data_IF_747960452379
#
_entry.id   IF_747960452379
#
_cell.length_a   1.000
_cell.length_b   1.000
_cell.length_c   1.000
_cell.angle_alpha   90.00
_cell.angle_beta   90.00
_cell.angle_gamma   90.00
#
_symmetry.space_group_name_H-M   'P 1'
#
loop_
_entity.id
_entity.type
_entity.pdbx_description
1 polymer ?
#
# COMPACT_ATOMS: atom_id res chain seq x y z
N UNK A 1 -32.23 3.14 18.99
CA UNK A 1 -30.73 3.94 19.91
C UNK A 1 -29.81 3.26 19.19
N UNK A 2 -29.03 4.44 18.11
CA UNK A 2 -27.67 4.61 17.54
C UNK A 2 -26.92 4.09 18.31
N UNK A 3 -26.04 3.01 17.92
CA UNK A 3 -24.75 2.72 18.66
C UNK A 3 -23.87 3.94 18.28
N UNK A 4 -23.42 4.51 19.38
CA UNK A 4 -22.32 5.38 19.18
C UNK A 4 -21.37 4.39 18.01
N UNK A 5 -20.99 5.23 16.55
CA UNK A 5 -19.75 4.25 16.15
C UNK A 5 -18.49 5.08 16.85
N UNK A 6 -17.94 3.82 18.04
CA UNK A 6 -17.03 4.35 18.48
C UNK A 6 -15.46 3.70 18.75
N UNK A 7 -16.02 2.51 17.54
CA UNK A 7 -15.13 1.49 17.64
C UNK A 7 -14.04 1.45 16.36
N UNK A 8 -12.84 1.49 16.87
CA UNK A 8 -12.02 1.01 15.95
C UNK A 8 -11.20 -0.51 15.96
N UNK A 9 -11.17 -0.83 14.89
CA UNK A 9 -10.39 -2.18 15.04
C UNK A 9 -9.14 -1.91 14.53
N UNK A 10 -8.19 -2.57 15.14
CA UNK A 10 -6.38 -2.79 14.90
C UNK A 10 -6.18 -4.05 14.05
N UNK A 11 -5.94 -4.43 13.20
CA UNK A 11 -5.44 -5.49 11.97
C UNK A 11 -4.13 -5.70 12.25
N UNK A 12 -3.37 -6.51 12.70
CA UNK A 12 -1.87 -7.09 13.05
C UNK A 12 -1.14 -7.22 11.65
N UNK A 13 -0.70 -7.16 10.72
CA UNK A 13 0.33 -7.96 9.68
C UNK A 13 1.38 -8.07 10.04
N UNK A 14 2.55 -7.50 11.15
CA UNK A 14 3.66 -7.82 11.08
C UNK A 14 4.48 -5.74 10.72
N UNK A 15 5.17 -6.60 10.22
CA UNK A 15 6.38 -5.27 9.95
C UNK A 15 7.53 -4.99 11.05
N UNK A 16 8.35 -3.90 10.98
CA UNK A 16 9.42 -3.40 11.63
C UNK A 16 8.50 -2.59 13.11
N UNK A 17 7.61 -2.08 12.90
CA UNK A 17 6.71 -1.58 14.22
C UNK A 17 6.36 -2.85 15.15
N UNK A 18 6.47 -3.70 14.41
CA UNK A 18 6.24 -5.53 15.32
C UNK A 18 7.88 -5.93 15.77
N UNK A 19 8.47 -5.44 15.04
CA UNK A 19 10.10 -5.76 14.52
C UNK A 19 10.46 -5.81 16.12
N UNK A 20 11.62 -6.62 16.60
CA UNK A 20 12.65 -6.17 17.64
C UNK A 20 13.87 -6.93 17.52
N UNK A 21 15.02 -6.17 18.17
CA UNK A 21 16.16 -6.11 18.02
C UNK A 21 17.09 -6.57 19.24
N UNK A 22 17.82 -7.39 19.30
CA UNK A 22 18.68 -7.68 20.53
C UNK A 22 19.24 -6.39 21.11
N UNK A 23 19.64 -5.44 20.16
CA UNK A 23 20.22 -4.11 20.76
C UNK A 23 19.83 -3.17 20.56
N UNK A 24 19.24 -2.05 21.66
CA UNK A 24 18.38 -1.22 21.27
C UNK A 24 18.88 -0.26 20.15
N UNK A 25 20.48 0.13 19.93
CA UNK A 25 21.07 0.67 18.70
C UNK A 25 21.00 0.22 17.85
N UNK A 26 20.50 -0.76 17.44
CA UNK A 26 20.48 -1.61 15.92
C UNK A 26 19.10 -1.56 15.15
N UNK A 27 19.15 -1.05 14.48
CA UNK A 27 17.97 -0.22 13.43
C UNK A 27 18.01 -1.01 12.44
N UNK A 28 19.28 -1.77 12.12
CA UNK A 28 19.37 -2.86 10.58
C UNK A 28 18.90 -4.28 10.80
N UNK A 29 19.84 -4.76 11.66
CA UNK A 29 19.72 -6.01 12.44
C UNK A 29 18.90 -6.83 13.10
N UNK A 30 17.49 -6.05 12.83
CA UNK A 30 16.00 -6.40 13.53
C UNK A 30 15.38 -7.53 12.89
N UNK A 31 14.51 -8.28 13.96
CA UNK A 31 13.38 -9.11 12.92
C UNK A 31 12.44 -8.31 12.67
N UNK A 32 11.32 -8.30 11.46
CA UNK A 32 9.87 -7.68 11.78
C UNK A 32 8.96 -8.67 12.26
N UNK A 33 7.73 -8.52 12.77
CA UNK A 33 6.84 -9.44 12.82
C UNK A 33 7.37 -10.00 14.36
N UNK A 34 7.52 -9.61 15.42
CA UNK A 34 7.32 -10.40 16.19
C UNK A 34 6.74 -10.03 17.59
N UNK A 35 6.10 -9.04 17.88
CA UNK A 35 5.19 -8.97 18.82
C UNK A 35 3.90 -8.71 18.01
N UNK A 36 3.25 -9.54 19.03
CA UNK A 36 1.57 -9.16 18.66
C UNK A 36 1.00 -7.91 18.32
N UNK A 37 -0.32 -7.76 17.86
CA UNK A 37 -0.68 -5.89 17.81
C UNK A 37 -1.46 -6.05 19.31
N UNK A 38 -1.54 -6.96 20.21
CA UNK A 38 -1.88 -6.34 21.44
C UNK A 38 -1.17 -6.29 21.97
N UNK A 39 0.46 -6.72 21.91
CA UNK A 39 0.42 -6.41 22.63
C UNK A 39 1.85 -4.63 22.55
N UNK A 40 1.81 -4.54 20.67
CA UNK A 40 2.04 -3.63 20.58
C UNK A 40 0.78 -2.28 21.15
N UNK A 41 -0.36 -2.57 21.29
CA UNK A 41 -1.46 -1.85 21.91
C UNK A 41 -1.29 -1.61 23.09
N UNK A 42 -0.76 -2.78 24.23
CA UNK A 42 -0.83 -2.52 25.37
C UNK A 42 0.49 -1.53 26.18
N UNK A 43 0.83 -1.20 25.26
CA UNK A 43 2.05 0.02 25.16
C UNK A 43 1.74 1.03 25.41
N UNK A 44 0.48 1.65 24.95
CA UNK A 44 0.09 3.03 24.40
C UNK A 44 -1.35 3.30 25.24
N UNK A 45 -1.05 3.97 27.04
CA UNK A 45 -1.80 3.95 27.60
C UNK A 45 -2.74 5.33 27.29
N UNK A 46 -2.26 6.21 26.08
CA UNK A 46 -3.35 7.32 25.62
C UNK A 46 -4.48 6.59 24.48
N UNK A 47 -4.23 5.34 24.12
CA UNK A 47 -5.41 4.52 23.97
C UNK A 47 -6.54 3.42 25.06
N UNK A 48 -6.27 3.47 25.72
CA UNK A 48 -7.04 3.15 27.23
C UNK A 48 -8.60 3.01 27.10
N UNK A 49 -8.78 4.48 27.18
CA UNK A 49 -10.09 5.44 26.90
C UNK A 49 -11.01 4.83 25.54
N UNK A 50 -10.56 4.38 24.16
CA UNK A 50 -11.17 4.29 23.18
C UNK A 50 -11.50 2.51 23.37
N UNK A 51 -12.39 2.59 22.82
CA UNK A 51 -12.78 1.35 22.16
C UNK A 51 -12.36 0.56 21.65
N UNK A 52 -11.11 -0.13 21.37
CA UNK A 52 -10.58 -1.01 20.93
C UNK A 52 -10.71 -2.31 20.32
N UNK A 53 -10.67 -3.15 19.20
CA UNK A 53 -10.65 -4.71 19.15
C UNK A 53 -9.68 -4.64 18.27
N UNK A 54 -8.67 -5.74 18.60
CA UNK A 54 -7.82 -6.19 18.04
C UNK A 54 -7.58 -7.36 17.08
N UNK A 55 -6.77 -7.86 16.16
CA UNK A 55 -7.21 -9.04 15.12
C UNK A 55 -5.72 -9.06 14.62
N UNK A 56 -5.05 -10.39 14.86
CA UNK A 56 -3.71 -10.76 14.19
C UNK A 56 -3.71 -11.21 13.20
N UNK A 57 -3.75 -10.55 11.58
CA UNK A 57 -3.98 -11.30 10.52
C UNK A 57 -2.67 -11.48 9.82
N UNK A 58 -1.61 -11.58 10.01
CA UNK A 58 -0.52 -12.05 9.59
C UNK A 58 0.11 -11.44 10.06
N UNK A 59 1.59 -11.95 10.84
CA UNK A 59 2.63 -11.99 11.38
C UNK A 59 4.49 -12.21 10.85
N UNK A 60 4.26 -11.06 9.58
CA UNK A 60 5.47 -10.89 8.61
C UNK A 60 6.45 -9.79 8.31
N UNK A 61 7.25 -9.70 7.68
CA UNK A 61 8.05 -9.08 7.30
C UNK A 61 7.22 -8.44 5.96
N UNK A 62 7.32 -7.32 5.39
CA UNK A 62 6.37 -6.46 4.26
C UNK A 62 6.69 -7.05 2.86
N UNK A 63 7.97 -6.83 3.02
CA UNK A 63 9.01 -7.86 1.29
C UNK A 63 8.93 -8.66 1.27
N UNK A 64 7.86 -9.99 2.40
CA UNK A 64 7.49 -11.39 1.70
C UNK A 64 5.94 -11.57 1.92
N UNK A 65 5.17 -10.30 1.86
CA UNK A 65 3.87 -10.24 1.75
C UNK A 65 3.76 -11.18 0.39
N UNK A 66 2.53 -11.82 0.53
CA UNK A 66 1.94 -12.63 -0.55
C UNK A 66 0.31 -12.51 -1.17
N UNK A 67 -0.05 -12.87 -1.88
CA UNK A 67 -1.08 -12.75 -2.15
C UNK A 67 -2.28 -13.46 -1.30
N UNK A 68 -1.76 -14.47 -0.72
CA UNK A 68 -3.34 -14.95 -0.02
C UNK A 68 -3.08 -14.19 1.48
N UNK A 69 -2.14 -13.71 2.07
CA UNK A 69 -2.20 -12.45 2.93
C UNK A 69 -3.15 -11.09 2.44
N UNK A 70 -3.19 -10.74 1.13
CA UNK A 70 -3.96 -10.16 0.83
C UNK A 70 -5.22 -10.29 1.02
N UNK A 71 -5.65 -11.46 0.42
CA UNK A 71 -7.13 -11.79 0.43
C UNK A 71 -7.34 -11.90 1.65
N UNK A 72 -7.00 -12.67 2.62
CA UNK A 72 -7.18 -12.84 4.14
C UNK A 72 -7.50 -11.11 4.69
N UNK A 73 -6.27 -10.19 4.41
CA UNK A 73 -6.88 -8.96 5.04
C UNK A 73 -7.55 -8.20 4.30
N UNK A 74 -7.99 -8.21 2.95
CA UNK A 74 -9.37 -7.67 2.42
C UNK A 74 -10.70 -7.78 2.91
N UNK A 75 -10.65 -9.33 2.91
CA UNK A 75 -11.78 -9.70 3.66
C UNK A 75 -12.04 -9.49 4.80
N UNK A 76 -10.99 -9.41 5.97
CA UNK A 76 -11.09 -9.39 7.22
C UNK A 76 -11.39 -7.62 7.64
N UNK A 77 -10.68 -6.85 6.75
CA UNK A 77 -11.38 -5.19 6.57
C UNK A 77 -12.67 -5.04 6.43
N UNK A 78 -13.05 -5.71 4.73
CA UNK A 78 -14.39 -5.80 4.65
C UNK A 78 -15.56 -6.12 5.53
N UNK A 79 -15.18 -7.37 6.35
CA UNK A 79 -16.17 -7.94 7.37
C UNK A 79 -16.47 -6.96 8.85
N UNK A 80 -14.74 -6.19 9.06
CA UNK A 80 -14.76 -5.03 10.12
C UNK A 80 -15.98 -3.74 9.94
N UNK A 81 -15.95 -3.50 8.23
CA UNK A 81 -16.20 -2.38 7.79
C UNK A 81 -17.84 -2.17 7.81
N UNK A 82 -18.60 -3.37 7.36
CA UNK A 82 -19.62 -3.64 7.62
C UNK A 82 -20.76 -3.59 8.86
N UNK A 83 -19.72 -3.90 9.65
CA UNK A 83 -20.10 -3.35 11.22
C UNK A 83 -20.85 -1.69 11.59
N UNK A 84 -21.81 -1.29 11.83
CA UNK A 84 -22.59 -0.04 12.49
C UNK A 84 -21.56 0.21 12.95
N UNK A 85 -21.38 -0.35 14.16
CA UNK A 85 -20.59 0.37 15.80
C UNK A 85 -18.96 0.47 14.81
N UNK A 86 -18.79 0.05 13.93
CA UNK A 86 -17.17 0.26 13.70
C UNK A 86 -17.07 1.54 13.17
N UNK A 87 -15.80 2.31 13.69
CA UNK A 87 -15.89 3.41 12.57
C UNK A 87 -15.33 3.71 12.10
N UNK A 88 -13.75 2.27 11.92
CA UNK A 88 -12.93 2.65 10.95
C UNK A 88 -11.93 1.28 11.28
N UNK A 89 -11.13 1.45 10.32
CA UNK A 89 -9.78 0.01 10.62
C UNK A 89 -8.14 0.81 10.49
N UNK A 90 -7.65 0.57 11.56
CA UNK A 90 -6.09 0.78 11.73
C UNK A 90 -5.05 -0.57 11.43
N UNK A 91 -4.50 -0.42 10.70
CA UNK A 91 -2.93 -1.38 10.18
C UNK A 91 -2.43 -1.42 10.57
N UNK A 92 -1.50 -2.60 11.18
CA UNK A 92 0.01 -1.94 11.67
C UNK A 92 0.63 -3.18 10.63
N UNK A 93 1.53 -1.88 9.64
CA UNK A 93 2.50 -3.06 8.52
C UNK A 93 3.35 -2.68 8.50
N UNK A 94 4.48 -3.41 8.12
CA UNK A 94 5.84 -3.37 7.10
C UNK A 94 6.02 -2.57 6.58
N UNK A 95 6.73 -1.32 6.63
CA UNK A 95 7.37 -0.20 5.46
C UNK A 95 7.67 -0.30 3.87
N UNK A 96 8.04 -1.40 3.54
CA UNK A 96 8.53 -1.60 2.59
C UNK A 96 7.46 -2.28 1.24
N UNK A 97 6.08 -2.77 1.33
CA UNK A 97 4.86 -2.59 0.63
C UNK A 97 4.01 -2.21 1.26
N UNK A 98 3.80 -1.73 2.26
CA UNK A 98 2.36 -0.82 2.66
C UNK A 98 2.00 -0.29 1.86
N UNK A 99 2.92 0.78 0.61
CA UNK A 99 1.92 1.68 0.00
C UNK A 99 1.32 0.55 -1.62
N UNK A 100 1.76 -0.42 -1.66
CA UNK A 100 1.16 -1.69 -2.72
C UNK A 100 0.01 -2.36 -1.66
N UNK A 101 -0.23 -2.69 -0.36
CA UNK A 101 -0.98 -2.83 0.33
C UNK A 101 -2.38 -2.00 0.39
N UNK A 102 -2.04 -0.76 0.58
CA UNK A 102 -2.93 0.75 1.11
C UNK A 102 -3.93 0.79 -0.48
N UNK A 103 -3.16 0.48 -1.65
CA UNK A 103 -3.61 1.10 -2.81
C UNK A 103 -4.41 -0.29 -3.47
N UNK A 104 -3.85 -1.74 -3.40
CA UNK A 104 -5.19 -3.01 -3.10
C UNK A 104 -6.17 -2.60 -2.49
N UNK A 105 -6.44 -2.45 -0.92
CA UNK A 105 -7.08 -2.01 -0.51
C UNK A 105 -7.99 -1.10 -0.43
N UNK A 106 -7.60 0.05 -1.11
CA UNK A 106 -7.95 1.13 -1.77
C UNK A 106 -9.05 0.80 -2.89
N UNK A 107 -8.71 0.03 -3.76
CA UNK A 107 -9.70 -0.50 -5.27
C UNK A 107 -10.21 -1.35 -4.82
N UNK A 108 -10.23 -2.28 -4.07
CA UNK A 108 -10.94 -3.59 -3.75
C UNK A 108 -12.07 -3.49 -2.98
N UNK A 109 -12.11 -2.51 -2.11
CA UNK A 109 -13.04 -1.96 -1.05
C UNK A 109 -13.59 -0.99 -1.35
N UNK A 110 -12.93 0.20 -2.21
CA UNK A 110 -13.55 1.40 -2.00
C UNK A 110 -14.09 2.11 -0.81
N UNK A 111 -13.52 1.53 0.09
CA UNK A 111 -14.42 1.95 1.39
C UNK A 111 -14.56 3.46 2.20
N UNK A 112 -16.14 3.18 2.55
CA UNK A 112 -16.75 4.40 2.96
C UNK A 112 -16.34 4.77 4.71
N UNK A 113 -15.68 4.31 5.24
CA UNK A 113 -14.80 4.21 6.28
C UNK A 113 -13.97 4.50 6.18
N UNK A 114 -12.69 5.03 6.70
CA UNK A 114 -11.34 5.17 6.73
C UNK A 114 -10.69 3.50 7.04
N UNK A 115 -9.99 3.42 5.86
CA UNK A 115 -8.98 2.34 6.41
C UNK A 115 -7.70 3.08 6.46
N UNK A 116 -6.83 2.82 7.87
CA UNK A 116 -5.55 4.16 8.39
C UNK A 116 -4.58 2.74 8.37
N UNK A 117 -3.50 2.71 7.20
CA UNK A 117 -2.07 1.92 7.79
C UNK A 117 -1.12 2.65 7.85
N UNK A 118 -0.31 1.92 9.33
CA UNK A 118 0.45 2.71 9.56
C UNK A 118 1.48 1.77 9.84
N UNK A 119 2.82 2.09 9.98
CA UNK A 119 4.39 1.45 10.19
C UNK A 119 4.88 2.42 10.89
N UNK A 120 6.43 1.48 11.38
CA UNK A 120 7.28 2.23 11.90
C UNK A 120 9.02 1.89 11.05
N UNK A 121 9.50 2.70 11.16
CA UNK A 121 10.94 2.67 10.35
C UNK A 121 11.90 2.28 11.33
N UNK A 122 11.86 2.15 12.74
CA UNK A 122 12.78 1.78 13.66
C UNK A 122 11.50 0.72 14.55
N UNK A 123 12.74 -0.40 14.64
CA UNK A 123 12.41 -1.67 15.72
C UNK A 123 11.75 -1.14 17.14
N UNK A 124 10.81 -1.73 17.12
CA UNK A 124 9.76 -1.30 18.87
C UNK A 124 11.12 -1.31 20.06
N UNK A 125 12.21 -2.08 19.77
CA UNK A 125 13.00 -2.06 20.95
C UNK A 125 14.10 -1.14 20.91
N UNK A 126 13.94 -0.23 19.72
CA UNK A 126 14.65 1.15 19.60
C UNK A 126 14.94 1.79 20.33
N UNK A 127 15.97 2.93 20.74
CA UNK A 127 16.24 3.68 22.06
C UNK A 127 14.58 4.52 21.63
N UNK A 128 14.37 5.33 20.55
CA UNK A 128 13.72 5.95 20.24
C UNK A 128 12.80 5.27 19.05
N UNK A 129 11.71 4.40 19.56
CA UNK A 129 10.53 4.04 18.55
C UNK A 129 9.98 4.95 17.87
N UNK A 130 9.48 5.16 16.25
CA UNK A 130 8.63 5.74 15.85
C UNK A 130 7.20 5.57 15.84
N UNK A 131 6.87 3.76 16.36
CA UNK A 131 5.64 2.83 16.16
C UNK A 131 4.37 3.55 16.90
N UNK A 132 5.14 3.80 18.00
CA UNK A 132 4.30 4.44 19.47
C UNK A 132 3.34 5.45 18.41
N UNK A 133 4.13 6.47 18.27
CA UNK A 133 3.33 7.79 17.56
C UNK A 133 2.60 7.46 16.03
N UNK A 134 2.94 6.89 15.58
CA UNK A 134 2.24 6.45 14.35
C UNK A 134 1.27 5.48 14.52
N UNK A 135 1.46 4.69 15.23
CA UNK A 135 0.19 4.28 15.62
C UNK A 135 -0.93 5.08 16.34
N UNK A 136 -0.77 5.93 17.47
CA UNK A 136 -1.49 7.37 18.46
C UNK A 136 -2.18 8.10 17.14
N UNK A 137 -1.03 8.46 15.87
CA UNK A 137 -1.54 9.09 15.01
C UNK A 137 -2.64 8.71 13.74
N UNK A 138 -2.69 7.13 14.22
CA UNK A 138 -3.41 6.83 13.33
C UNK A 138 -4.81 6.44 13.60
N UNK A 139 -4.69 6.48 14.99
CA UNK A 139 -6.16 6.58 15.52
C UNK A 139 -6.82 7.65 15.45
N UNK A 140 -5.88 8.92 15.68
CA UNK A 140 -6.51 10.15 14.98
C UNK A 140 -7.42 10.34 14.02
N UNK A 141 -6.32 9.92 12.84
CA UNK A 141 -7.31 9.86 11.61
C UNK A 141 -8.20 9.02 12.02
N UNK A 142 -8.24 7.50 12.09
CA UNK A 142 -9.44 7.08 12.02
C UNK A 142 -10.81 7.12 13.24
N UNK A 143 -10.47 8.42 13.69
CA UNK A 143 -11.33 8.98 14.75
C UNK A 143 -11.51 10.61 14.14
N UNK A 144 -11.66 10.98 12.86
CA UNK A 144 -11.70 12.04 11.97
C UNK A 144 -12.93 12.08 11.65
N UNK A 145 -14.40 12.79 11.79
CA UNK A 145 -15.08 12.83 11.40
C UNK A 145 -15.36 12.63 9.83
N UNK A 146 -15.98 11.89 8.92
CA UNK A 146 -16.00 12.16 7.26
C UNK A 146 -14.50 11.14 7.28
N UNK A 147 -14.03 10.77 7.69
CA UNK A 147 -12.90 10.58 7.18
C UNK A 147 -13.34 9.09 6.57
N UNK A 148 -12.63 8.81 5.09
CA UNK A 148 -13.15 7.72 4.01
C UNK A 148 -11.64 7.05 3.10
N UNK A 149 -11.87 5.82 2.55
CA UNK A 149 -10.78 5.48 1.45
C UNK A 149 -10.06 5.05 2.67
N UNK A 150 -8.90 4.69 1.60
CA UNK A 150 -7.45 4.10 2.23
C UNK A 150 -6.12 4.94 2.44
N UNK A 151 -5.94 5.56 3.62
CA UNK A 151 -4.56 5.57 4.00
C UNK A 151 -3.60 5.28 4.72
N UNK A 152 -2.33 6.01 4.28
CA UNK A 152 -1.25 5.83 5.06
C UNK A 152 -0.60 7.32 6.04
N UNK A 153 -0.26 6.63 7.52
CA UNK A 153 0.10 7.62 8.27
C UNK A 153 1.24 7.25 8.60
N UNK A 154 1.91 8.21 8.88
CA UNK A 154 3.84 7.93 9.13
C UNK A 154 4.29 9.69 9.46
N UNK A 155 4.90 9.27 10.38
CA UNK A 155 5.83 10.72 11.08
C UNK A 155 4.77 12.02 10.72
N UNK A 156 3.38 11.72 11.58
CA UNK A 156 2.61 13.18 11.14
C UNK A 156 2.08 13.13 10.25
N UNK A 157 2.26 12.55 8.96
CA UNK A 157 1.71 13.01 7.49
C UNK A 157 1.05 12.09 7.16
N UNK A 158 -0.30 12.32 6.16
CA UNK A 158 -1.26 11.44 6.44
C UNK A 158 -1.42 11.61 4.40
N UNK A 159 -1.21 10.47 4.05
CA UNK A 159 -0.84 10.35 2.59
C UNK A 159 -2.20 9.15 1.63
N UNK A 160 -2.91 9.41 0.80
CA UNK A 160 -3.94 8.79 -0.13
C UNK A 160 -2.88 7.75 -0.63
N UNK A 161 -3.67 6.89 -0.40
CA UNK A 161 -2.84 5.02 -0.64
C UNK A 161 -2.96 5.46 -2.48
N UNK A 162 -3.29 5.90 -2.84
CA UNK A 162 -2.84 6.32 -4.92
C UNK A 162 -1.65 6.58 -4.75
N UNK A 163 -1.53 8.09 -3.80
CA UNK A 163 -0.86 8.89 -4.32
C UNK A 163 1.06 8.41 -3.05
N UNK A 164 0.95 7.63 -2.02
CA UNK A 164 2.38 7.39 -1.38
C UNK A 164 3.04 6.53 -2.02
N UNK A 165 4.64 6.99 -1.73
CA UNK A 165 5.47 6.38 -1.79
C UNK A 165 6.59 6.44 -1.05
N UNK A 166 7.15 5.75 -0.78
CA UNK A 166 8.38 5.30 -0.54
C UNK A 166 9.68 5.85 -0.64
N UNK A 167 10.16 6.82 -0.65
CA UNK A 167 11.19 7.53 -1.45
C UNK A 167 12.63 7.57 -0.21
N UNK A 168 12.59 7.08 1.34
CA UNK A 168 13.88 7.22 1.65
C UNK A 168 13.76 5.65 2.06
N UNK A 169 15.06 5.27 2.31
CA UNK A 169 15.25 3.67 3.41
C UNK A 169 15.30 3.73 4.53
N UNK A 170 15.83 4.53 4.80
CA UNK A 170 16.46 4.99 6.94
C UNK A 170 15.49 6.18 7.41
N UNK A 171 14.98 7.53 6.59
CA UNK A 171 14.61 8.33 7.48
C UNK A 171 13.38 7.99 8.12
N UNK A 172 12.93 8.95 9.53
CA UNK A 172 11.87 8.45 9.76
C UNK A 172 10.26 9.00 9.03
N UNK A 173 10.61 9.78 8.37
CA UNK A 173 9.59 10.12 7.58
C UNK A 173 9.65 9.90 6.01
N UNK A 174 9.80 8.48 5.77
CA UNK A 174 9.94 7.80 4.57
C UNK A 174 8.98 8.27 3.31
N UNK A 175 8.04 8.32 3.53
CA UNK A 175 7.01 8.73 2.47
C UNK A 175 7.03 9.87 1.66
N UNK A 176 6.54 10.03 1.12
CA UNK A 176 6.29 11.31 -0.21
C UNK A 176 4.54 10.89 -0.15
N UNK A 177 3.92 12.06 -0.94
CA UNK A 177 2.48 12.16 -1.84
C UNK A 177 2.85 12.54 -3.25
N UNK A 178 4.16 13.14 -3.28
CA UNK A 178 4.53 13.87 -4.49
C UNK A 178 3.98 14.66 -5.26
N UNK A 179 3.81 15.26 -6.21
CA UNK A 179 2.98 16.62 -6.69
C UNK A 179 1.51 16.49 -6.37
N UNK A 180 0.68 15.51 -5.67
CA UNK A 180 -0.44 15.35 -5.39
C UNK A 180 -0.77 15.90 -3.61
N UNK A 181 0.26 16.53 -2.89
CA UNK A 181 0.75 16.85 -1.15
C UNK A 181 -0.08 15.70 -0.53
N UNK A 182 -0.21 15.84 0.40
CA UNK A 182 -0.49 14.93 1.81
C UNK A 182 -2.20 15.27 1.62
N UNK A 183 -3.10 14.42 2.18
CA UNK A 183 -4.39 14.63 2.82
C UNK A 183 -4.29 15.58 4.07
N UNK A 184 -3.24 15.84 4.82
CA UNK A 184 -3.09 16.52 6.06
C UNK A 184 -2.54 16.63 6.65
N UNK A 185 -2.17 16.44 7.93
CA UNK A 185 -1.01 16.38 8.94
C UNK A 185 -1.65 16.34 10.46
N UNK A 186 -0.95 15.52 11.19
CA UNK A 186 -1.45 14.99 12.93
C UNK A 186 -0.55 15.88 13.65
N UNK A 187 -1.32 16.95 14.44
CA UNK A 187 -0.55 17.92 15.06
C UNK A 187 -1.57 17.83 16.62
N UNK A 188 -0.89 17.87 17.64
CA UNK A 188 -1.50 17.62 18.74
C UNK A 188 -2.57 17.00 18.80
N UNK A 189 -2.32 15.60 18.46
CA UNK A 189 -3.72 14.26 18.16
C UNK A 189 -5.14 14.74 17.30
N UNK A 190 -4.52 15.95 16.89
CA UNK A 190 -5.54 16.31 15.64
C UNK A 190 -5.37 15.81 14.42
N UNK A 191 -5.96 15.77 13.45
CA UNK A 191 -5.81 15.75 11.85
C UNK A 191 -6.32 17.48 11.50
N UNK A 192 -5.05 18.12 10.92
CA UNK A 192 -5.38 19.05 10.12
C UNK A 192 -5.74 18.88 8.73
N UNK A 193 -6.85 18.74 8.10
CA UNK A 193 -6.67 17.83 6.64
C UNK A 193 -6.61 19.90 5.61
N UNK A 194 -5.84 19.11 4.70
CA UNK A 194 -5.21 20.08 3.63
C UNK A 194 -6.11 19.67 2.30
N UNK A 195 -6.22 18.36 1.92
CA UNK A 195 -6.73 18.00 0.70
C UNK A 195 -8.00 16.84 0.95
N UNK A 196 -9.02 16.68 -0.07
CA UNK A 196 -10.07 15.72 0.45
C UNK A 196 -9.28 14.54 0.51
N UNK A 197 -10.48 13.70 1.26
CA UNK A 197 -10.26 12.32 0.86
C UNK A 197 -10.12 11.52 -0.38
N UNK A 198 -9.43 10.47 -0.16
CA UNK A 198 -9.22 10.07 -1.62
C UNK A 198 -10.40 8.81 -1.65
N UNK A 199 -11.42 8.89 -3.03
CA UNK A 199 -12.06 8.02 -3.46
C UNK A 199 -12.05 7.22 -4.72
N UNK A 200 -11.93 6.02 -4.11
CA UNK A 200 -11.49 4.96 -4.95
C UNK A 200 -13.29 5.04 -6.25
N UNK A 201 -12.47 4.43 -7.57
CA UNK A 201 -13.65 4.18 -8.44
C UNK A 201 -14.66 2.93 -7.73
N UNK A 202 -16.23 2.63 -8.05
CA UNK A 202 -16.92 1.31 -7.63
C UNK A 202 -15.63 0.47 -8.00
N UNK A 203 -15.97 -0.46 -6.88
CA UNK A 203 -15.13 -1.86 -6.76
C UNK A 203 -15.70 -2.86 -7.63
N UNK A 204 -16.73 -3.38 -8.08
CA UNK A 204 -17.73 -4.45 -8.63
C UNK A 204 -17.79 -5.53 -7.87
N UNK A 205 -16.98 -6.27 -8.64
CA UNK A 205 -17.10 -7.97 -8.05
C UNK A 205 -15.61 -8.21 -7.50
N UNK A 206 -14.89 -7.17 -7.33
CA UNK A 206 -13.33 -7.39 -7.28
C UNK A 206 -13.17 -7.62 -5.57
N UNK A 207 -13.64 -7.49 -4.59
CA UNK A 207 -13.91 -8.67 -3.37
C UNK A 207 -13.75 -9.75 -3.35
N UNK A 208 -14.84 -10.29 -4.36
CA UNK A 208 -15.20 -11.65 -4.14
C UNK A 208 -14.50 -12.37 -5.30
N UNK A 209 -14.32 -11.72 -6.31
CA UNK A 209 -12.80 -12.23 -7.57
C UNK A 209 -11.24 -12.46 -6.44
N UNK A 210 -10.79 -11.57 -5.75
CA UNK A 210 -9.92 -11.90 -5.01
C UNK A 210 -9.88 -13.07 -3.87
N UNK A 211 -11.04 -13.27 -3.72
CA UNK A 211 -11.30 -13.88 -2.62
C UNK A 211 -11.55 -15.21 -2.71
N UNK A 212 -12.28 -15.12 -3.85
CA UNK A 212 -12.37 -16.88 -4.73
C UNK A 212 -11.17 -17.52 -5.30
N UNK A 213 -10.19 -16.40 -5.83
CA UNK A 213 -9.14 -16.61 -6.55
C UNK A 213 -7.65 -18.31 -5.75
N UNK A 214 -8.03 -18.84 -6.21
CA UNK A 214 -6.88 -20.11 -6.27
C UNK A 214 -5.81 -19.65 -7.04
N UNK A 215 -5.13 -19.07 -7.87
CA UNK A 215 -4.38 -18.41 -8.53
C UNK A 215 -4.36 -16.64 -9.57
N UNK A 216 -3.57 -15.87 -8.78
CA UNK A 216 -3.87 -14.78 -9.43
C UNK A 216 -3.06 -14.56 -10.76
N UNK A 217 -3.73 -13.39 -11.27
CA UNK A 217 -2.65 -13.18 -13.04
C UNK A 217 -1.30 -13.17 -12.59
N UNK A 218 -0.54 -13.23 -13.67
CA UNK A 218 1.02 -13.38 -13.48
C UNK A 218 1.45 -11.46 -14.27
N UNK A 219 1.92 -10.74 -13.17
CA UNK A 219 2.33 -9.28 -13.95
C UNK A 219 3.23 -9.20 -13.58
N UNK A 220 4.15 -8.86 -14.09
CA UNK A 220 5.45 -8.49 -13.34
C UNK A 220 5.93 -6.82 -14.12
N UNK A 221 7.03 -6.28 -13.45
CA UNK A 221 7.44 -5.02 -13.82
C UNK A 221 8.77 -5.42 -14.14
N UNK A 222 8.98 -4.58 -15.31
CA UNK A 222 10.53 -4.08 -16.03
C UNK A 222 10.83 -3.25 -16.23
N UNK A 223 12.24 -2.65 -15.78
CA UNK A 223 12.71 -1.47 -16.03
C UNK A 223 13.44 -1.37 -17.18
N UNK A 224 13.36 0.53 -17.71
CA UNK A 224 14.00 0.46 -18.66
C UNK A 224 15.08 1.15 -18.01
N UNK A 225 16.51 1.00 -18.84
CA UNK A 225 17.74 1.26 -18.60
C UNK A 225 18.54 1.69 -19.96
N UNK A 226 19.50 2.34 -19.64
CA UNK A 226 21.07 1.96 -20.38
C UNK A 226 21.01 0.13 -20.63
N UNK A 227 21.26 -0.23 -22.01
CA UNK A 227 21.33 -1.21 -22.32
C UNK A 227 20.37 -2.60 -22.01
N UNK A 228 19.34 -2.01 -22.34
CA UNK A 228 17.79 -2.83 -21.86
C UNK A 228 17.64 -3.19 -23.30
N UNK A 229 17.08 -4.58 -23.03
CA UNK A 229 17.16 -5.49 -24.14
C UNK A 229 16.04 -6.15 -24.10
N UNK A 230 15.39 -7.04 -25.21
CA UNK A 230 14.11 -8.00 -25.13
C UNK A 230 13.90 -9.21 -24.31
N UNK A 231 15.04 -9.67 -24.04
CA UNK A 231 15.55 -11.15 -23.53
C UNK A 231 14.61 -11.67 -22.40
N UNK A 232 14.90 -10.54 -21.38
CA UNK A 232 13.85 -10.64 -19.94
C UNK A 232 12.42 -10.72 -20.45
N UNK A 233 11.60 -9.83 -21.21
CA UNK A 233 10.45 -10.02 -21.73
C UNK A 233 10.01 -11.26 -22.75
N UNK A 234 10.85 -11.82 -23.41
CA UNK A 234 11.16 -13.10 -24.14
C UNK A 234 11.05 -13.98 -22.97
N UNK A 235 11.49 -14.04 -22.21
CA UNK A 235 11.96 -15.26 -20.84
C UNK A 235 10.34 -15.45 -20.24
N UNK A 236 10.01 -13.90 -19.47
CA UNK A 236 8.78 -13.88 -19.04
C UNK A 236 7.63 -14.21 -19.83
N UNK A 237 7.33 -14.00 -20.89
CA UNK A 237 6.07 -14.59 -22.49
C UNK A 237 6.15 -16.25 -22.42
N UNK A 238 7.80 -16.51 -22.50
CA UNK A 238 7.78 -18.04 -22.59
C UNK A 238 7.64 -18.53 -21.59
N UNK A 239 7.35 -17.74 -19.92
CA UNK A 239 7.03 -18.32 -18.90
C UNK A 239 5.54 -17.77 -18.41
N UNK A 240 4.89 -17.55 -19.75
CA UNK A 240 3.48 -17.72 -18.97
C UNK A 240 2.75 -16.49 -18.54
N UNK A 241 3.54 -14.75 -18.32
CA UNK A 241 3.05 -13.28 -17.98
C UNK A 241 1.87 -13.36 -18.68
N UNK A 242 0.82 -12.98 -17.97
CA UNK A 242 -0.41 -12.39 -18.50
C UNK A 242 0.00 -10.78 -18.20
N UNK A 243 0.52 -10.14 -17.58
CA UNK A 243 0.88 -8.89 -17.66
C UNK A 243 1.88 -8.13 -17.68
N UNK A 244 2.62 -6.92 -18.01
CA UNK A 244 3.58 -6.16 -18.09
C UNK A 244 3.68 -5.09 -17.66
N UNK A 245 4.30 -4.46 -16.58
CA UNK A 245 4.40 -2.68 -16.56
C UNK A 245 5.91 -2.08 -16.67
N UNK A 246 5.83 -1.74 -17.79
CA UNK A 246 7.34 -1.61 -18.18
C UNK A 246 8.01 0.36 -17.48
N UNK A 247 8.45 0.34 -16.54
CA UNK A 247 9.00 1.56 -15.65
C UNK A 247 10.03 2.41 -16.45
N UNK A 248 9.14 3.07 -17.81
CA UNK A 248 10.14 3.98 -18.76
C UNK A 248 11.02 4.61 -17.79
N UNK A 249 12.00 5.26 -18.66
CA UNK A 249 13.00 6.68 -18.43
C UNK A 249 11.89 7.88 -18.24
N UNK A 250 12.14 8.61 -17.83
CA UNK A 250 11.42 10.33 -18.11
C UNK A 250 10.47 10.20 -18.09
N UNK A 251 9.53 10.98 -19.33
CA UNK A 251 8.17 10.39 -19.50
C UNK A 251 7.49 9.09 -20.14
N UNK A 252 8.15 8.15 -19.18
CA UNK A 252 7.98 6.42 -19.77
C UNK A 252 8.48 6.47 -20.93
N UNK A 253 9.79 6.70 -21.47
CA UNK A 253 10.30 6.71 -22.88
C UNK A 253 11.13 4.90 -22.70
N UNK A 254 10.85 4.08 -23.84
CA UNK A 254 11.37 3.03 -23.47
C UNK A 254 12.86 2.82 -24.73
N UNK A 255 13.77 1.60 -23.76
CA UNK A 255 15.12 1.35 -25.06
C UNK A 255 14.04 0.66 -26.29
N UNK A 256 14.79 0.89 -27.67
CA UNK A 256 14.27 0.46 -28.92
C UNK A 256 13.55 -1.18 -29.01
N UNK A 257 14.93 -1.81 -28.27
CA UNK A 257 15.19 -3.20 -28.16
C UNK A 257 14.58 -3.86 -26.88
N UNK A 258 13.95 -3.01 -25.96
CA UNK A 258 12.96 -3.27 -24.86
C UNK A 258 11.27 -3.42 -25.61
N UNK A 259 10.97 -2.08 -26.29
CA UNK A 259 9.81 -1.69 -26.73
C UNK A 259 9.30 -2.65 -27.45
N UNK A 260 10.35 -2.94 -28.83
CA UNK A 260 10.02 -4.21 -30.12
C UNK A 260 9.85 -5.61 -28.97
N UNK A 261 10.48 -5.71 -28.15
CA UNK A 261 9.86 -7.12 -27.17
C UNK A 261 8.55 -7.37 -26.15
N UNK A 262 8.28 -5.71 -25.81
CA UNK A 262 6.66 -5.49 -25.58
C UNK A 262 5.49 -5.55 -26.30
N UNK A 263 6.01 -4.76 -27.57
CA UNK A 263 5.08 -5.29 -28.74
C UNK A 263 4.58 -6.53 -29.36
N UNK A 264 5.84 -7.07 -29.59
CA UNK A 264 5.93 -8.67 -29.49
C UNK A 264 4.93 -9.25 -28.82
N UNK A 265 5.36 -9.30 -27.23
CA UNK A 265 4.25 -9.64 -26.54
C UNK A 265 2.93 -9.40 -26.01
N UNK A 266 2.62 -7.75 -26.45
CA UNK A 266 1.25 -7.85 -26.34
C UNK A 266 0.73 -7.84 -27.89
N UNK A 267 0.91 -8.21 -29.21
CA UNK A 267 1.00 -8.71 -29.85
C UNK A 267 0.52 -10.25 -29.29
N UNK A 268 0.92 -11.20 -28.56
CA UNK A 268 0.64 -12.22 -28.38
C UNK A 268 -0.41 -12.28 -26.80
N UNK A 269 -0.90 -11.56 -27.01
CA UNK A 269 -1.89 -11.16 -25.81
C UNK A 269 -1.64 -10.46 -24.73
N UNK A 270 -0.19 -10.38 -24.41
CA UNK A 270 0.39 -9.81 -22.84
C UNK A 270 -0.01 -8.20 -22.59
N UNK A 271 -0.79 -8.34 -21.30
CA UNK A 271 -1.18 -6.91 -21.50
C UNK A 271 -0.03 -5.84 -20.70
N UNK A 272 -0.18 -5.01 -21.75
CA UNK A 272 1.25 -4.50 -21.25
C UNK A 272 1.21 -3.10 -20.96
N UNK A 273 1.54 -1.97 -19.97
CA UNK A 273 1.14 -0.30 -19.87
C UNK A 273 2.76 -0.08 -19.82
N UNK A 274 2.91 1.52 -19.86
CA UNK A 274 4.33 1.47 -19.26
C UNK A 274 3.26 3.04 -18.87
N UNK A 275 4.27 2.64 -17.25
CA UNK A 275 5.07 4.07 -16.12
C UNK A 275 5.94 4.22 -16.18
N UNK A 276 6.33 5.19 -15.29
CA UNK A 276 7.46 5.69 -15.48
C UNK A 276 8.76 5.50 -13.59
N UNK A 277 10.23 5.45 -13.92
CA UNK A 277 10.77 5.20 -13.00
C UNK A 277 11.15 6.73 -12.18
N UNK A 278 10.62 7.66 -13.00
CA UNK A 278 10.24 8.96 -12.01
C UNK A 278 9.75 9.12 -10.77
N UNK A 279 10.50 9.51 -9.84
CA UNK A 279 9.64 9.54 -8.29
C UNK A 279 8.46 10.34 -8.15
N UNK A 280 8.21 11.29 -9.53
CA UNK A 280 7.73 12.45 -9.23
C UNK A 280 6.65 12.45 -10.78
N UNK A 281 5.99 13.34 -11.04
CA UNK A 281 4.74 13.41 -11.96
C UNK A 281 3.90 12.11 -12.75
N UNK A 282 3.38 11.93 -13.40
CA UNK A 282 2.58 11.36 -13.97
C UNK A 282 2.95 10.94 -15.86
N UNK A 283 2.87 9.83 -16.53
CA UNK A 283 3.16 9.67 -18.16
C UNK A 283 2.24 10.77 -18.77
N UNK A 284 2.17 11.60 -19.50
CA UNK A 284 1.84 12.24 -20.59
C UNK A 284 1.48 11.97 -21.54
N UNK A 285 0.18 10.87 -22.22
CA UNK A 285 0.39 10.18 -22.97
C UNK A 285 0.11 11.06 -24.36
N UNK A 286 1.00 10.57 -25.52
CA UNK A 286 0.82 11.16 -26.83
C UNK A 286 0.22 10.34 -27.95
N UNK A 287 -0.48 10.77 -29.12
CA UNK A 287 -1.39 9.64 -30.24
C UNK A 287 -0.38 8.48 -30.98
N UNK A 288 1.01 9.15 -30.80
CA UNK A 288 1.92 8.74 -31.65
C UNK A 288 2.50 7.51 -30.73
N UNK A 289 2.25 7.32 -29.14
CA UNK A 289 2.78 6.19 -28.51
C UNK A 289 2.00 4.63 -28.80
N UNK A 290 3.22 4.08 -28.66
CA UNK A 290 2.89 2.21 -29.59
C UNK A 290 2.71 1.75 -28.27
N UNK A 291 2.91 1.95 -27.06
CA UNK A 291 2.10 0.93 -25.52
C UNK A 291 1.55 2.46 -25.03
N UNK A 292 0.56 1.84 -24.29
CA UNK A 292 -0.67 2.64 -23.49
C UNK A 292 -0.24 2.91 -21.64
N UNK A 293 0.21 4.59 -21.52
CA UNK A 293 0.22 5.22 -20.71
C UNK A 293 -0.35 4.65 -19.23
N UNK A 294 0.19 4.14 -18.07
CA UNK A 294 -0.79 4.33 -16.75
C UNK A 294 -0.17 5.33 -16.27
N UNK A 295 -1.17 5.79 -15.28
CA UNK A 295 -0.55 7.57 -14.28
C UNK A 295 0.15 7.12 -13.39
N UNK A 296 -0.04 5.99 -13.14
CA UNK A 296 0.87 5.59 -11.62
C UNK A 296 1.73 5.25 -11.54
N UNK A 297 2.57 4.94 -10.35
CA UNK A 297 3.90 4.84 -9.98
C UNK A 297 4.34 2.60 -10.38
N UNK A 298 4.92 2.40 -11.01
CA UNK A 298 5.05 1.06 -11.53
C UNK A 298 4.47 -0.11 -11.01
N UNK A 299 4.43 -0.26 -9.25
CA UNK A 299 3.97 -1.01 -8.28
C UNK A 299 2.85 -0.77 -8.42
N UNK A 300 2.02 0.48 -8.23
CA UNK A 300 0.85 0.63 -7.76
C UNK A 300 -0.35 0.56 -9.44
N UNK A 301 0.66 0.74 -10.67
CA UNK A 301 0.45 0.18 -11.88
C UNK A 301 0.10 -1.54 -11.98
N UNK A 302 0.81 -2.18 -11.44
CA UNK A 302 1.06 -3.70 -11.56
C UNK A 302 0.03 -4.04 -10.78
N UNK A 303 -0.52 -3.67 -9.62
CA UNK A 303 -1.84 -4.18 -8.88
C UNK A 303 -2.65 -3.79 -9.50
N UNK A 304 -3.25 -2.17 -10.34
CA UNK A 304 -3.99 -1.95 -11.03
C UNK A 304 -4.31 -3.04 -12.15
N UNK A 305 -2.96 -3.22 -13.20
CA UNK A 305 -3.19 -4.41 -13.86
C UNK A 305 -3.44 -5.91 -13.32
N UNK A 306 -3.24 -6.08 -12.57
CA UNK A 306 -3.13 -7.60 -11.81
C UNK A 306 -5.05 -7.44 -11.47
N UNK A 307 -5.59 -6.80 -11.26
CA UNK A 307 -7.31 -6.41 -10.73
C UNK A 307 -7.87 -6.29 -11.78
N UNK A 308 -7.30 -5.91 -13.01
CA UNK A 308 -8.19 -5.72 -14.35
C UNK A 308 -7.95 -7.20 -15.04
N UNK A 309 -7.12 -7.62 -14.80
CA UNK A 309 -7.00 -8.99 -15.35
C UNK A 309 -7.83 -9.96 -14.53
N UNK A 310 -7.68 -10.08 -13.57
CA UNK A 310 -9.04 -11.10 -12.78
C UNK A 310 -10.80 -10.26 -13.03
N UNK A 311 -10.91 -9.00 -13.95
CA UNK A 311 -11.93 -8.32 -14.02
C UNK A 311 -13.04 -8.97 -15.01
#
# INVERSE_FOLDING_TARGET
>A
MQASSDRIVVLGTGGTIAGTAARPGDHLGYRAGQLGVQQLLAGLPSLASLQVVSEQVAQIDSKDLGFDTWQVLAARCAHWLQQPDVRGVVITHGTDTVEETAYLLHRVLAPDKPIVLTCAMRPATAVAPDGPQNIIDAFAVASTPGARGAVLVCAGVVHGAADVRKVHPYRLDPFTSGDAGPIGYVEDGKLRQVRDWPVAPAPGDLLRKIAGSRSWPRVEIVLSHAGAGGRLVQALVADGVQGIVVAGTGNASVHQALEDALLEAAAKGVRVVRSTRCMDGRVIAQAQDRLPAHPLAPVKARIDLLLELMA
#
